data_IF_832053553517
#
_entry.id   IF_832053553517
#
_cell.length_a   1.000
_cell.length_b   1.000
_cell.length_c   1.000
_cell.angle_alpha   90.00
_cell.angle_beta   90.00
_cell.angle_gamma   90.00
#
_symmetry.space_group_name_H-M   'P 1'
#
loop_
_entity.id
_entity.type
_entity.pdbx_description
1 polymer ?
#
# COMPACT_ATOMS: atom_id res chain seq x y z
N UNK A 1 6.37 -78.08 10.49
CA UNK A 1 4.68 -77.38 10.68
C UNK A 1 4.88 -76.09 11.80
N UNK A 2 5.05 -74.75 10.90
CA UNK A 2 4.77 -73.71 12.21
C UNK A 2 5.21 -72.09 11.32
N UNK A 3 3.75 -71.64 10.47
CA UNK A 3 4.27 -70.80 9.69
C UNK A 3 4.05 -69.27 10.68
N UNK A 4 5.39 -68.70 10.36
CA UNK A 4 5.37 -67.17 10.84
C UNK A 4 5.84 -66.13 9.98
N UNK A 5 5.16 -65.40 8.83
CA UNK A 5 5.11 -64.61 8.40
C UNK A 5 4.11 -63.16 8.30
N UNK A 6 4.76 -62.21 9.46
CA UNK A 6 4.56 -61.05 9.04
C UNK A 6 2.64 -60.65 9.05
N UNK A 7 2.62 -59.54 9.34
CA UNK A 7 1.27 -59.01 9.87
C UNK A 7 1.78 -57.41 8.69
N UNK A 8 1.00 -57.04 7.85
CA UNK A 8 1.01 -55.89 7.09
C UNK A 8 -0.49 -55.14 7.73
N UNK A 9 -0.63 -54.19 8.61
CA UNK A 9 -1.53 -53.51 8.93
C UNK A 9 -0.98 -52.01 8.02
N UNK A 10 -1.77 -51.82 7.23
CA UNK A 10 -1.92 -50.86 6.35
C UNK A 10 -2.38 -49.67 7.50
N UNK A 11 -1.47 -49.28 8.03
CA UNK A 11 -2.36 -47.49 8.99
C UNK A 11 -2.58 -46.18 7.91
N UNK A 12 -3.40 -46.19 7.06
CA UNK A 12 -3.30 -44.91 6.87
C UNK A 12 -3.66 -43.64 8.09
N UNK A 13 -2.69 -43.07 7.66
CA UNK A 13 -2.74 -41.74 8.40
C UNK A 13 -2.96 -40.47 7.49
N UNK A 14 -4.49 -39.88 7.73
CA UNK A 14 -5.03 -38.89 7.28
C UNK A 14 -4.31 -37.81 7.56
N UNK A 15 -3.34 -37.09 6.71
CA UNK A 15 -2.69 -36.20 7.29
C UNK A 15 -3.95 -34.67 7.09
N UNK A 16 -4.72 -34.51 8.07
CA UNK A 16 -5.47 -33.12 7.33
C UNK A 16 -4.78 -31.76 7.82
N UNK A 17 -4.52 -31.07 6.92
CA UNK A 17 -3.81 -29.74 6.33
C UNK A 17 -4.81 -28.84 7.47
N UNK A 18 -4.57 -28.24 8.14
CA UNK A 18 -5.60 -27.35 8.90
C UNK A 18 -4.61 -25.75 7.86
N UNK A 19 -6.00 -25.92 7.02
CA UNK A 19 -5.58 -24.42 6.48
C UNK A 19 -5.62 -23.46 7.38
N UNK A 20 -4.28 -22.55 8.19
CA UNK A 20 -4.55 -21.66 8.72
C UNK A 20 -5.59 -19.95 8.19
N UNK A 21 -6.55 -20.45 9.03
CA UNK A 21 -7.17 -18.75 8.78
C UNK A 21 -6.13 -17.54 9.05
N UNK A 22 -5.28 -17.08 7.94
CA UNK A 22 -4.83 -15.93 7.90
C UNK A 22 -6.00 -14.58 8.50
N UNK A 23 -6.69 -14.56 9.27
CA UNK A 23 -7.34 -13.41 9.30
C UNK A 23 -6.75 -12.32 9.48
N UNK A 24 -5.75 -11.61 8.60
CA UNK A 24 -5.43 -10.82 8.74
C UNK A 24 -6.27 -9.35 8.91
N UNK A 25 -6.79 -8.98 10.19
CA UNK A 25 -7.47 -7.99 9.93
C UNK A 25 -6.58 -6.85 9.96
N UNK A 26 -6.34 -5.99 8.72
CA UNK A 26 -6.05 -4.92 8.46
C UNK A 26 -6.88 -4.06 8.63
N UNK A 27 -6.49 -3.25 9.77
CA UNK A 27 -7.56 -2.14 10.42
C UNK A 27 -7.21 -0.79 8.99
N UNK A 28 -8.27 -0.77 8.60
CA UNK A 28 -8.49 0.31 7.63
C UNK A 28 -8.82 1.42 8.16
N UNK A 29 -7.75 2.22 8.54
CA UNK A 29 -8.63 3.61 9.10
C UNK A 29 -9.11 4.57 7.82
N UNK A 30 -10.19 5.15 8.56
CA UNK A 30 -11.84 5.48 8.15
C UNK A 30 -10.90 7.00 7.25
N UNK A 31 -10.49 6.33 5.83
CA UNK A 31 -9.68 7.67 4.70
C UNK A 31 -8.62 7.15 4.69
N UNK A 32 -8.79 5.77 4.40
CA UNK A 32 -7.60 5.40 4.00
C UNK A 32 -7.68 4.71 2.41
N UNK A 33 -7.24 4.77 1.28
CA UNK A 33 -7.25 4.24 0.09
C UNK A 33 -6.68 3.25 0.11
N UNK A 34 -6.82 2.02 -0.33
CA UNK A 34 -6.17 0.41 -0.65
C UNK A 34 -6.12 0.26 -1.95
N UNK A 35 -5.41 0.40 -2.76
CA UNK A 35 -5.14 -0.37 -4.21
C UNK A 35 -3.80 -1.42 -4.56
N UNK A 36 -4.12 -2.28 -5.21
CA UNK A 36 -3.09 -3.49 -5.37
C UNK A 36 -3.30 -3.28 -6.96
N UNK A 37 -1.70 -2.79 -7.51
CA UNK A 37 -1.68 -3.09 -8.99
C UNK A 37 -0.49 -4.68 -8.80
N UNK A 38 -0.88 -4.89 -10.14
CA UNK A 38 0.19 -6.09 -11.21
C UNK A 38 1.47 -5.78 -11.57
N UNK A 39 1.88 -4.82 -10.98
CA UNK A 39 3.31 -4.18 -11.20
C UNK A 39 4.66 -5.05 -9.85
N UNK A 40 5.50 -4.61 -10.02
CA UNK A 40 7.11 -4.99 -9.31
C UNK A 40 6.76 -3.92 -8.01
N UNK A 41 7.69 -3.69 -7.04
CA UNK A 41 7.53 -2.84 -5.91
C UNK A 41 8.42 -1.93 -6.94
N UNK A 42 9.61 -1.80 -7.37
CA UNK A 42 10.22 -0.73 -8.35
C UNK A 42 9.94 0.30 -8.36
N UNK A 43 8.80 -0.52 -9.94
CA UNK A 43 8.25 0.01 -10.79
C UNK A 43 6.92 1.36 -10.09
N UNK A 44 6.72 0.35 -9.19
CA UNK A 44 5.42 1.07 -8.47
C UNK A 44 5.71 2.38 -7.74
N UNK A 45 7.11 1.89 -6.90
CA UNK A 45 8.35 3.15 -6.21
C UNK A 45 7.98 4.57 -7.39
N UNK A 46 8.62 4.28 -7.91
CA UNK A 46 9.23 5.03 -9.04
C UNK A 46 7.81 5.99 -9.82
N UNK A 47 6.53 5.31 -9.95
CA UNK A 47 5.03 5.35 -10.23
C UNK A 47 4.41 6.12 -9.42
N UNK A 48 4.68 6.27 -8.36
CA UNK A 48 4.19 6.86 -6.93
C UNK A 48 5.30 7.67 -7.24
N UNK A 49 6.06 8.44 -6.94
CA UNK A 49 7.09 9.01 -7.10
C UNK A 49 6.81 10.51 -8.16
N UNK A 50 6.76 10.02 -9.57
CA UNK A 50 6.15 10.49 -10.78
C UNK A 50 5.12 11.17 -10.62
N UNK A 51 4.24 9.95 -9.98
CA UNK A 51 2.49 11.00 -10.30
C UNK A 51 2.97 11.94 -8.84
N UNK A 52 3.10 11.82 -7.70
CA UNK A 52 3.52 12.68 -7.16
C UNK A 52 3.74 14.19 -7.24
N UNK A 53 4.78 14.20 -7.91
CA UNK A 53 5.74 15.03 -8.90
C UNK A 53 4.95 15.38 -9.49
N UNK A 54 4.26 15.15 -10.09
CA UNK A 54 3.80 15.70 -11.93
C UNK A 54 2.14 16.25 -11.21
N UNK A 55 1.51 16.00 -10.12
CA UNK A 55 0.51 16.58 -9.39
C UNK A 55 0.82 17.69 -8.70
N UNK A 56 1.83 18.43 -8.75
CA UNK A 56 2.14 19.45 -8.20
C UNK A 56 2.29 19.43 -6.36
N UNK A 57 2.74 17.96 -6.37
CA UNK A 57 2.71 18.22 -4.97
C UNK A 57 3.98 17.96 -4.64
N UNK A 58 4.90 17.48 -3.53
CA UNK A 58 5.81 18.07 -2.82
C UNK A 58 6.14 16.91 -1.95
N UNK A 59 7.39 16.34 -1.81
CA UNK A 59 8.00 15.21 -1.28
C UNK A 59 8.56 15.97 -0.08
N UNK A 60 8.26 15.51 0.65
CA UNK A 60 8.98 16.08 2.07
C UNK A 60 9.74 15.10 3.15
N UNK A 61 9.52 13.74 2.47
CA UNK A 61 9.97 12.50 3.37
C UNK A 61 9.73 11.30 2.69
N UNK A 62 10.70 10.39 2.44
CA UNK A 62 10.41 9.45 1.90
C UNK A 62 11.75 8.18 2.42
N UNK A 63 10.91 7.21 2.56
CA UNK A 63 11.77 6.32 3.23
C UNK A 63 11.74 4.77 3.17
N UNK A 64 11.99 3.89 2.55
CA UNK A 64 12.21 2.28 2.84
C UNK A 64 12.28 1.35 3.93
N UNK A 65 11.58 0.81 4.14
CA UNK A 65 11.99 0.13 5.81
C UNK A 65 13.01 -0.83 5.38
N UNK A 66 13.42 -0.67 7.06
CA UNK A 66 14.50 -2.17 6.50
C UNK A 66 14.55 -3.21 6.06
N UNK A 67 13.38 -4.26 5.99
CA UNK A 67 12.80 -5.30 4.74
C UNK A 67 13.33 -4.91 3.46
N UNK A 68 12.64 -3.87 3.49
CA UNK A 68 13.12 -3.58 1.87
C UNK A 68 11.83 -4.16 1.28
N UNK A 69 10.76 -4.12 2.06
CA UNK A 69 9.33 -4.21 1.43
C UNK A 69 8.22 -3.50 1.45
N UNK A 70 8.61 -2.27 2.00
CA UNK A 70 7.98 -1.11 2.30
C UNK A 70 8.36 0.21 1.59
N UNK A 71 7.59 1.15 1.28
CA UNK A 71 7.98 2.67 1.04
C UNK A 71 7.54 3.20 1.84
N UNK A 72 7.35 4.44 2.50
CA UNK A 72 7.05 5.60 2.96
C UNK A 72 6.90 6.64 2.41
N UNK A 73 5.90 7.53 1.78
CA UNK A 73 6.61 8.72 1.53
C UNK A 73 4.94 9.63 1.65
N UNK A 74 6.07 10.91 2.51
CA UNK A 74 4.84 12.08 2.86
C UNK A 74 4.74 13.57 1.75
N UNK A 75 4.01 13.48 1.93
CA UNK A 75 4.17 14.78 0.64
C UNK A 75 2.85 15.58 1.23
N UNK A 76 3.47 16.80 0.50
CA UNK A 76 2.29 18.25 1.35
C UNK A 76 1.86 18.76 -0.28
N UNK A 77 0.92 19.28 0.04
CA UNK A 77 0.69 20.43 -1.37
C UNK A 77 1.42 22.13 -0.79
N UNK A 78 2.30 22.52 -1.72
CA UNK A 78 2.63 23.74 -1.63
C UNK A 78 1.56 25.00 -2.36
N UNK A 79 1.35 26.06 -1.14
CA UNK A 79 0.51 27.06 -1.00
C UNK A 79 1.35 28.28 -0.84
N UNK A 80 1.63 29.04 -2.38
CA UNK A 80 2.21 30.19 -1.92
C UNK A 80 1.01 31.28 -0.98
N UNK A 81 1.58 31.70 0.21
CA UNK A 81 0.96 32.96 0.88
C UNK A 81 2.24 34.07 1.08
N UNK A 82 1.93 35.01 0.49
CA UNK A 82 2.58 35.99 0.32
C UNK A 82 3.97 36.13 0.26
N UNK A 83 4.43 35.29 -1.19
CA UNK A 83 6.04 34.92 -1.19
C UNK A 83 6.72 33.65 -0.06
N UNK A 84 6.14 33.23 1.17
CA UNK A 84 6.46 32.51 2.11
C UNK A 84 5.36 31.31 1.36
N UNK A 85 6.28 29.93 1.26
CA UNK A 85 5.75 28.69 0.85
C UNK A 85 5.69 28.52 1.96
N UNK A 86 4.33 27.79 2.65
CA UNK A 86 3.30 27.31 4.14
C UNK A 86 2.82 25.63 3.19
N UNK A 87 3.74 24.90 4.49
CA UNK A 87 3.36 23.79 4.62
C UNK A 87 1.26 23.97 4.51
N UNK A 88 0.90 23.48 4.09
CA UNK A 88 -0.89 23.46 4.04
C UNK A 88 -1.48 22.06 4.60
N UNK A 89 -1.01 21.17 3.93
CA UNK A 89 -1.94 19.59 3.93
C UNK A 89 -0.56 18.83 3.43
N UNK A 90 -0.29 17.85 5.14
CA UNK A 90 0.27 16.64 4.98
C UNK A 90 -0.10 15.23 4.56
N UNK A 91 -0.24 14.59 3.09
CA UNK A 91 -0.94 13.44 2.96
C UNK A 91 0.62 12.06 3.42
N UNK A 92 -0.07 11.24 3.01
CA UNK A 92 1.28 9.75 3.33
C UNK A 92 0.54 8.55 2.16
N UNK A 93 1.72 8.13 1.66
CA UNK A 93 1.49 7.43 0.89
C UNK A 93 2.43 5.75 1.04
N UNK A 94 1.94 4.77 1.59
CA UNK A 94 2.67 3.22 1.56
C UNK A 94 2.52 2.85 0.41
N UNK A 95 3.52 2.47 -0.02
CA UNK A 95 3.83 1.43 -1.42
C UNK A 95 4.48 -0.14 -0.74
N UNK A 96 3.61 -1.01 -0.58
CA UNK A 96 3.87 -2.17 -0.11
C UNK A 96 4.10 -3.14 -0.79
N UNK A 97 5.22 -4.53 -0.85
CA UNK A 97 5.33 -5.60 -1.81
C UNK A 97 4.34 -6.83 -1.34
N UNK A 98 3.33 -7.01 -1.91
CA UNK A 98 2.56 -8.23 -1.54
C UNK A 98 3.20 -9.33 -2.25
N UNK A 99 3.85 -9.81 -3.28
CA UNK A 99 4.87 -10.30 -4.60
C UNK A 99 5.85 -10.03 -5.27
N UNK A 100 5.88 -10.81 -6.04
CA UNK A 100 7.35 -10.31 -7.18
C UNK A 100 6.91 -9.25 -7.68
N UNK A 101 5.87 -9.56 -8.54
CA UNK A 101 5.27 -8.74 -9.61
C UNK A 101 3.44 -8.06 -9.27
N UNK A 102 3.72 -7.86 -7.95
CA UNK A 102 2.22 -7.89 -7.16
C UNK A 102 2.55 -6.49 -5.64
N UNK A 103 1.85 -5.87 -5.70
CA UNK A 103 2.14 -4.32 -5.10
C UNK A 103 0.89 -3.41 -4.59
N UNK A 104 0.89 -2.97 -3.33
CA UNK A 104 -0.45 -2.22 -2.78
C UNK A 104 0.23 -1.24 -2.63
N UNK A 105 -0.85 -0.38 -3.12
CA UNK A 105 -0.68 1.06 -2.44
C UNK A 105 -1.67 1.65 -1.54
N UNK A 106 -1.05 2.00 -0.32
CA UNK A 106 -2.09 3.37 0.41
C UNK A 106 -2.11 4.29 0.64
N UNK A 107 -3.00 5.38 -0.29
CA UNK A 107 -3.24 6.59 0.19
C UNK A 107 -3.93 6.82 1.41
N UNK A 108 -3.16 7.76 2.03
CA UNK A 108 -4.14 8.63 3.49
C UNK A 108 -3.93 9.98 3.05
N UNK A 109 -5.24 10.60 2.91
CA UNK A 109 -5.35 12.09 2.94
C UNK A 109 -5.02 12.70 4.00
N UNK A 110 -4.82 13.78 3.85
CA UNK A 110 -4.73 14.87 5.08
C UNK A 110 -5.57 14.49 6.14
N UNK A 111 -5.21 15.27 7.05
CA UNK A 111 -6.39 15.22 8.66
C UNK A 111 -6.61 17.02 8.32
N UNK A 112 -7.43 17.31 7.94
CA UNK A 112 -8.27 18.36 7.61
C UNK A 112 -8.90 18.40 8.98
N UNK A 113 -8.70 20.11 9.56
CA UNK A 113 -8.94 20.57 10.58
C UNK A 113 -10.82 20.59 10.65
N UNK A 114 -11.46 20.20 12.05
CA UNK A 114 -12.79 20.30 11.56
C UNK A 114 -13.56 22.14 11.22
N UNK A 115 -12.82 22.79 11.05
CA UNK A 115 -13.23 24.10 10.35
C UNK A 115 -13.08 24.13 8.98
N UNK A 116 -12.11 23.46 8.20
CA UNK A 116 -12.49 23.33 6.96
C UNK A 116 -13.64 22.48 6.09
N UNK A 117 -14.34 23.00 5.52
CA UNK A 117 -15.79 22.45 5.15
C UNK A 117 -15.38 21.42 4.57
N UNK A 118 -16.47 20.31 3.74
CA UNK A 118 -15.95 19.15 3.69
C UNK A 118 -15.71 19.30 1.49
N UNK A 119 -16.62 20.64 0.90
CA UNK A 119 -15.99 20.79 -0.62
C UNK A 119 -14.58 21.55 -0.47
N UNK A 120 -13.73 22.11 0.08
CA UNK A 120 -12.71 22.52 0.12
C UNK A 120 -11.78 21.11 0.02
N UNK A 121 -12.08 20.52 1.05
CA UNK A 121 -10.98 19.28 1.28
C UNK A 121 -10.95 18.31 -0.32
N UNK A 122 -9.55 19.14 -0.60
CA UNK A 122 -8.99 17.76 -1.59
C UNK A 122 -8.85 16.51 -1.43
N UNK A 123 -9.02 15.84 -2.52
CA UNK A 123 -9.08 14.10 -2.07
C UNK A 123 -8.01 13.32 -3.55
N UNK A 124 -6.58 13.90 -2.55
CA UNK A 124 -5.63 13.33 -3.08
C UNK A 124 -5.64 12.05 -3.39
N UNK A 125 -6.06 10.99 -2.37
CA UNK A 125 -6.56 9.48 -2.70
C UNK A 125 -6.83 9.39 -4.56
N UNK A 126 -7.74 10.29 -5.00
CA UNK A 126 -8.32 9.97 -6.18
C UNK A 126 -7.35 10.61 -7.21
N UNK A 127 -6.91 11.61 -6.97
CA UNK A 127 -6.14 12.40 -7.64
C UNK A 127 -4.76 11.66 -8.04
N UNK A 128 -4.31 11.50 -7.09
CA UNK A 128 -3.10 10.20 -7.42
C UNK A 128 -2.81 9.28 -7.60
N UNK A 129 -4.44 8.76 -7.34
CA UNK A 129 -5.21 7.10 -7.83
C UNK A 129 -5.06 7.51 -9.68
N UNK A 130 -5.55 8.74 -10.21
CA UNK A 130 -5.65 8.72 -11.49
C UNK A 130 -4.62 9.04 -11.74
N UNK A 131 -3.23 9.81 -11.12
CA UNK A 131 -2.01 9.81 -11.78
C UNK A 131 -1.48 8.73 -12.26
N UNK A 132 -1.73 8.06 -11.04
CA UNK A 132 -0.34 6.48 -11.00
C UNK A 132 -1.36 5.76 -11.96
N UNK A 133 -2.31 5.62 -12.44
CA UNK A 133 -3.28 4.93 -13.88
C UNK A 133 -3.06 5.23 -14.96
N UNK A 134 -2.91 7.02 -15.38
CA UNK A 134 -2.04 7.39 -16.30
C UNK A 134 -1.23 6.96 -16.66
N UNK A 135 0.46 6.86 -15.97
CA UNK A 135 1.34 6.61 -16.25
C UNK A 135 1.69 5.02 -16.36
N UNK A 136 0.88 4.02 -16.18
CA UNK A 136 1.13 2.98 -16.16
C UNK A 136 0.49 2.66 -17.52
N UNK A 137 -0.66 3.01 -18.13
CA UNK A 137 -0.88 2.95 -18.83
C UNK A 137 -0.47 3.75 -20.85
N UNK A 138 0.52 4.26 -20.35
CA UNK A 138 1.60 5.34 -21.22
C UNK A 138 2.60 4.17 -21.23
#
# INVERSE_FOLDING_TARGET
>A
MNTIKKRVLVLFTITVITFLQGCGSLETTSGDRSITYEHDFNTMVETVEQAIRSSSLNIGFAQKSDEGNKYTIIFNSQAAVNDQSVQQDQGKVVVERLGKNQTKIIITNPEYHYSVPSHQREKYDRRLKNRIDDILDD
#
